data_IF_357900079543
#
_entry.id   IF_357900079543
#
_cell.length_a   1.000
_cell.length_b   1.000
_cell.length_c   1.000
_cell.angle_alpha   90.00
_cell.angle_beta   90.00
_cell.angle_gamma   90.00
#
_symmetry.space_group_name_H-M   'P 1'
#
loop_
_entity.id
_entity.type
_entity.pdbx_description
1 polymer ?
#
# COMPACT_ATOMS: atom_id res chain seq x y z
N UNK A 1 -7.09 3.34 -35.78
CA UNK A 1 -7.97 3.40 -34.14
C UNK A 1 -7.22 4.51 -33.54
N UNK A 2 -7.93 5.78 -33.34
CA UNK A 2 -7.50 7.05 -32.61
C UNK A 2 -6.55 6.56 -31.10
N UNK A 3 -5.45 6.38 -30.80
CA UNK A 3 -5.65 6.12 -28.87
C UNK A 3 -6.03 7.58 -28.33
N UNK A 4 -6.65 7.36 -27.35
CA UNK A 4 -6.93 8.17 -26.31
C UNK A 4 -5.66 9.17 -25.24
N UNK A 5 -5.84 10.25 -25.35
CA UNK A 5 -4.79 11.04 -25.12
C UNK A 5 -4.77 11.54 -23.97
N UNK A 6 -3.61 10.88 -23.10
CA UNK A 6 -3.59 11.10 -21.32
C UNK A 6 -3.72 12.51 -21.41
N UNK A 7 -4.56 12.19 -19.96
CA UNK A 7 -5.32 13.83 -19.29
C UNK A 7 -4.50 14.63 -18.98
N UNK A 8 -3.07 14.49 -18.72
CA UNK A 8 -1.91 15.09 -18.45
C UNK A 8 -1.45 16.05 -19.56
N UNK A 9 -2.12 16.23 -20.80
CA UNK A 9 -1.96 16.99 -22.26
C UNK A 9 -3.18 17.90 -22.30
N UNK A 10 -4.55 17.84 -21.75
CA UNK A 10 -5.49 18.60 -21.76
C UNK A 10 -5.23 19.79 -21.13
N UNK A 11 -5.23 20.97 -22.66
CA UNK A 11 -5.36 22.33 -21.84
C UNK A 11 -5.85 22.38 -20.63
N UNK A 12 -5.50 23.32 -19.63
CA UNK A 12 -6.73 23.85 -18.28
C UNK A 12 -7.70 24.25 -18.68
N UNK A 13 -7.84 25.21 -19.83
CA UNK A 13 -8.85 25.92 -20.01
C UNK A 13 -10.15 25.57 -21.58
N UNK A 14 -9.87 24.00 -21.47
CA UNK A 14 -10.87 24.18 -22.86
C UNK A 14 -12.13 24.93 -22.24
N UNK A 15 -12.71 25.26 -23.15
CA UNK A 15 -14.13 25.84 -23.02
C UNK A 15 -15.41 24.64 -23.97
N UNK A 16 -16.81 24.72 -23.11
CA UNK A 16 -17.58 23.37 -23.61
C UNK A 16 -17.82 23.35 -24.64
N UNK A 17 -17.65 24.46 -25.39
CA UNK A 17 -18.33 24.47 -26.87
C UNK A 17 -16.94 24.73 -28.06
N UNK A 18 -15.73 24.80 -27.57
CA UNK A 18 -14.54 24.53 -28.12
C UNK A 18 -14.50 23.10 -29.15
N UNK A 19 -13.82 23.01 -30.10
CA UNK A 19 -12.99 21.43 -30.77
C UNK A 19 -12.55 21.01 -30.05
N UNK A 20 -12.89 19.51 -29.63
CA UNK A 20 -12.70 18.30 -28.66
C UNK A 20 -10.91 18.15 -29.05
N UNK A 21 -9.74 18.53 -28.32
CA UNK A 21 -8.82 18.11 -28.82
C UNK A 21 -7.57 16.63 -29.27
N UNK A 22 -9.17 16.19 -28.79
CA UNK A 22 -9.43 14.32 -29.34
C UNK A 22 -8.98 14.22 -31.02
N UNK A 23 -9.03 15.50 -31.31
CA UNK A 23 -9.00 15.14 -32.66
C UNK A 23 -10.07 14.39 -33.59
N UNK A 24 -11.35 15.01 -32.85
CA UNK A 24 -12.53 14.38 -33.30
C UNK A 24 -13.77 15.53 -33.98
N UNK A 25 -13.17 16.62 -33.83
CA UNK A 25 -14.04 17.97 -34.39
C UNK A 25 -15.63 17.87 -34.20
N UNK A 26 -15.39 17.35 -33.05
CA UNK A 26 -17.21 17.27 -32.22
C UNK A 26 -16.36 18.47 -31.51
N UNK A 27 -17.60 19.25 -30.62
CA UNK A 27 -17.52 19.99 -29.83
C UNK A 27 -17.47 19.28 -28.17
N UNK A 28 -16.47 19.96 -27.31
CA UNK A 28 -15.99 19.31 -26.37
C UNK A 28 -16.82 18.18 -25.20
N UNK A 29 -17.94 19.21 -24.97
CA UNK A 29 -19.19 18.97 -24.26
C UNK A 29 -20.01 17.62 -24.80
N UNK A 30 -19.39 17.21 -26.35
CA UNK A 30 -20.16 15.99 -26.73
C UNK A 30 -19.53 15.06 -27.13
N UNK A 31 -18.29 15.32 -26.61
CA UNK A 31 -16.84 14.55 -26.93
C UNK A 31 -16.87 13.98 -25.40
N UNK A 32 -14.96 14.30 -25.56
CA UNK A 32 -14.52 13.38 -24.24
C UNK A 32 -14.98 14.46 -22.66
N UNK A 33 -15.26 15.29 -22.61
CA UNK A 33 -15.86 15.92 -21.66
C UNK A 33 -15.60 15.09 -20.73
N UNK A 34 -16.83 14.72 -20.56
CA UNK A 34 -17.57 13.74 -19.90
C UNK A 34 -16.90 12.53 -19.60
N UNK A 35 -15.86 12.20 -20.05
CA UNK A 35 -14.82 11.06 -19.84
C UNK A 35 -13.62 11.73 -19.37
N UNK A 36 -13.35 12.90 -19.18
CA UNK A 36 -12.40 13.75 -18.17
C UNK A 36 -12.91 14.18 -17.74
N UNK A 37 -14.37 14.79 -17.23
CA UNK A 37 -14.91 14.66 -15.96
C UNK A 37 -14.74 13.63 -15.01
N UNK A 38 -15.02 12.47 -15.51
CA UNK A 38 -15.21 10.65 -14.40
C UNK A 38 -13.46 10.92 -14.52
N UNK A 39 -12.50 11.16 -15.27
CA UNK A 39 -11.52 11.17 -14.88
C UNK A 39 -10.49 11.71 -14.32
N UNK A 40 -11.05 13.17 -14.08
CA UNK A 40 -10.51 14.23 -12.77
C UNK A 40 -11.19 13.82 -11.24
N UNK A 41 -12.02 13.09 -11.57
CA UNK A 41 -12.92 13.02 -10.34
C UNK A 41 -12.37 11.42 -10.03
N UNK A 42 -12.04 10.62 -10.63
CA UNK A 42 -11.02 9.48 -10.48
C UNK A 42 -10.06 9.98 -10.18
N UNK A 43 -9.14 10.48 -10.59
CA UNK A 43 -8.22 11.67 -9.95
C UNK A 43 -7.80 12.14 -8.76
N UNK A 44 -8.87 12.80 -8.64
CA UNK A 44 -9.49 13.33 -7.18
C UNK A 44 -9.52 12.62 -6.01
N UNK A 45 -10.45 11.60 -6.33
CA UNK A 45 -10.37 10.19 -5.57
C UNK A 45 -8.99 9.50 -5.10
N UNK A 46 -8.30 9.56 -6.10
CA UNK A 46 -6.60 8.79 -6.06
C UNK A 46 -5.90 9.85 -5.24
N UNK A 47 -6.03 9.45 -3.68
CA UNK A 47 -4.90 9.98 -2.59
C UNK A 47 -4.02 9.38 -2.89
N UNK A 48 -2.69 10.64 -3.21
CA UNK A 48 -1.47 10.22 -3.52
C UNK A 48 -0.95 9.61 -1.65
N UNK A 49 0.28 8.70 -1.67
CA UNK A 49 0.57 8.38 -0.70
C UNK A 49 1.47 9.61 0.42
N UNK A 50 1.51 10.58 -0.35
CA UNK A 50 1.95 11.62 1.04
C UNK A 50 1.24 12.50 1.46
N UNK A 51 0.10 12.41 0.51
CA UNK A 51 -1.41 12.86 1.73
C UNK A 51 -1.93 11.91 2.63
N UNK A 52 -1.48 11.10 3.03
CA UNK A 52 -2.12 10.53 3.71
C UNK A 52 -0.51 10.05 5.11
N UNK A 53 0.50 9.42 4.50
CA UNK A 53 1.41 9.58 5.50
C UNK A 53 2.55 10.26 5.27
N UNK A 54 3.10 10.90 6.44
CA UNK A 54 4.45 12.23 6.05
C UNK A 54 5.25 12.06 7.31
N UNK A 55 6.37 12.58 7.15
CA UNK A 55 7.30 12.82 8.43
C UNK A 55 6.94 12.62 9.80
N UNK A 56 5.80 13.14 9.84
CA UNK A 56 4.97 12.88 11.49
C UNK A 56 4.43 12.11 11.66
N UNK A 57 4.12 11.19 10.58
CA UNK A 57 2.75 9.92 10.97
C UNK A 57 3.39 8.74 11.60
N UNK A 58 3.14 8.68 12.80
CA UNK A 58 3.38 7.52 13.60
C UNK A 58 3.10 6.11 12.78
N UNK A 59 3.64 5.06 13.29
CA UNK A 59 2.98 3.95 12.95
C UNK A 59 2.08 3.21 13.07
N UNK A 60 1.36 3.66 14.07
CA UNK A 60 -0.45 2.89 14.28
C UNK A 60 -1.22 4.32 13.36
N UNK A 61 -0.70 5.14 12.83
CA UNK A 61 -1.97 5.89 11.88
C UNK A 61 -1.19 5.19 10.57
N UNK A 62 -0.40 4.73 10.50
CA UNK A 62 -0.27 4.06 9.31
C UNK A 62 -1.11 2.97 9.13
N UNK A 63 -0.68 2.01 9.93
CA UNK A 63 -1.78 1.09 10.07
C UNK A 63 -3.44 1.53 10.02
N UNK A 64 -3.82 2.09 10.52
CA UNK A 64 -4.95 2.79 10.29
C UNK A 64 -5.26 3.50 8.90
N UNK A 65 -4.35 3.55 8.17
CA UNK A 65 -4.17 3.86 6.84
C UNK A 65 -4.59 2.55 5.67
N UNK A 66 -3.79 1.82 6.10
CA UNK A 66 -3.97 0.59 5.59
C UNK A 66 -5.26 -0.28 5.90
N UNK A 67 -5.76 0.00 6.99
CA UNK A 67 -6.85 -0.54 7.39
C UNK A 67 -8.12 0.68 6.46
N UNK A 68 -7.91 1.36 5.85
CA UNK A 68 -9.35 2.14 5.02
C UNK A 68 -9.15 2.07 3.77
N UNK A 69 -7.29 1.42 3.48
CA UNK A 69 -7.26 1.08 1.97
C UNK A 69 -7.59 -0.21 1.59
N UNK A 70 -7.38 -1.32 2.83
CA UNK A 70 -8.26 -2.40 2.61
C UNK A 70 -10.04 -2.41 2.43
N UNK A 71 -10.55 -1.12 3.51
CA UNK A 71 -11.66 -1.50 3.09
C UNK A 71 -12.66 -0.70 2.52
N UNK A 72 -11.80 0.32 1.75
CA UNK A 72 -12.30 0.61 0.38
C UNK A 72 -11.96 0.08 -0.85
N UNK A 73 -10.92 -1.26 -1.01
CA UNK A 73 -10.70 -1.77 -1.65
C UNK A 73 -9.60 -1.55 -3.13
N UNK A 74 -9.01 -0.42 -2.42
CA UNK A 74 -7.50 0.34 -2.69
C UNK A 74 -6.55 -0.22 -3.01
N UNK A 75 -6.19 -1.43 -4.12
CA UNK A 75 -5.26 -2.04 -4.32
C UNK A 75 -4.13 -1.21 -4.65
N UNK A 76 -4.64 -0.16 -5.97
CA UNK A 76 -3.45 0.49 -6.32
C UNK A 76 -2.49 1.49 -5.25
N UNK A 77 -3.52 1.74 -4.49
CA UNK A 77 -2.57 3.00 -3.29
C UNK A 77 -2.22 2.07 -2.61
N UNK A 78 -2.52 0.76 -2.31
CA UNK A 78 -2.20 0.32 -0.77
C UNK A 78 -0.47 0.14 -1.72
N UNK A 79 -0.51 -0.47 -2.96
CA UNK A 79 0.63 -0.76 -4.45
C UNK A 79 1.68 1.07 -3.71
N UNK A 80 1.09 1.50 -3.84
CA UNK A 80 1.20 2.81 -4.16
C UNK A 80 2.39 3.58 -3.07
N UNK A 81 1.66 2.99 -1.81
CA UNK A 81 1.90 3.20 -0.20
C UNK A 81 3.35 2.41 0.34
N UNK A 82 3.64 1.39 -0.93
CA UNK A 82 4.88 0.18 -0.80
C UNK A 82 6.20 0.99 -1.34
N UNK A 83 7.21 0.79 -0.60
CA UNK A 83 8.68 1.30 -0.91
C UNK A 83 9.35 1.24 -2.00
N UNK A 84 9.92 1.39 -3.35
CA UNK A 84 10.15 1.32 -4.31
C UNK A 84 11.63 0.21 -4.65
N UNK A 85 12.31 0.30 -3.61
CA UNK A 85 13.16 -0.69 -3.35
C UNK A 85 13.62 -1.90 -2.50
N UNK A 86 12.19 -1.84 -1.48
CA UNK A 86 11.59 -2.75 -1.08
C UNK A 86 11.38 -4.34 -1.46
N UNK A 87 11.47 -5.44 -1.12
CA UNK A 87 11.20 -6.93 -1.52
C UNK A 87 9.95 -6.79 -1.93
N UNK A 88 9.17 -6.34 -1.62
CA UNK A 88 7.13 -6.09 -1.85
C UNK A 88 7.36 -5.55 -3.54
N UNK A 89 8.05 -4.37 -3.59
CA UNK A 89 8.53 -4.40 -4.69
C UNK A 89 8.98 -4.70 -6.07
N UNK A 90 10.05 -6.04 -5.42
CA UNK A 90 10.88 -7.52 -6.11
C UNK A 90 10.18 -8.13 -6.26
N UNK A 91 9.37 -8.16 -5.76
CA UNK A 91 8.16 -9.79 -5.81
C UNK A 91 7.20 -9.09 -7.06
N UNK A 92 6.73 -7.70 -6.84
CA UNK A 92 5.20 -7.19 -7.41
C UNK A 92 6.51 -5.55 -8.29
N UNK A 93 7.08 -6.02 -9.23
CA UNK A 93 7.87 -5.03 -10.18
C UNK A 93 6.90 -3.89 -10.39
N UNK A 94 5.43 -4.56 -11.28
CA UNK A 94 4.28 -3.15 -11.38
C UNK A 94 3.19 -4.00 -10.90
N UNK A 95 2.69 -2.28 -10.69
CA UNK A 95 1.15 -2.51 -10.03
C UNK A 95 0.70 -3.34 -10.50
N UNK A 96 0.39 -3.33 -11.93
CA UNK A 96 -0.60 -4.65 -12.67
C UNK A 96 -0.24 -5.74 -12.56
N UNK A 97 0.93 -6.08 -11.79
CA UNK A 97 1.20 -7.69 -11.33
C UNK A 97 0.80 -8.18 -10.02
N UNK A 98 0.94 -6.92 -9.14
CA UNK A 98 0.14 -7.09 -7.66
C UNK A 98 -1.45 -7.19 -7.52
N UNK A 99 -1.99 -6.68 -8.34
CA UNK A 99 -3.54 -6.33 -8.90
C UNK A 99 -4.03 -7.68 -9.48
N UNK A 100 -3.46 -8.18 -10.29
CA UNK A 100 -3.50 -9.44 -10.85
C UNK A 100 -3.19 -10.88 -9.91
N UNK A 101 -1.99 -10.58 -9.16
CA UNK A 101 -1.63 -11.31 -7.74
C UNK A 101 -2.77 -11.73 -7.35
N UNK A 102 -3.91 -10.35 -6.74
CA UNK A 102 -4.77 -10.47 -5.88
C UNK A 102 -6.20 -11.36 -6.04
N UNK A 103 -6.38 -10.40 -7.32
CA UNK A 103 -7.71 -11.40 -8.14
C UNK A 103 -7.47 -12.85 -8.46
N UNK A 104 -6.16 -13.18 -8.63
CA UNK A 104 -6.02 -14.62 -8.87
C UNK A 104 -6.16 -15.60 -7.15
N UNK A 105 -5.69 -14.43 -6.26
CA UNK A 105 -5.95 -15.30 -5.07
C UNK A 105 -4.83 -15.69 -4.33
N UNK A 106 -4.06 -15.21 -5.57
CA UNK A 106 -2.48 -15.63 -4.72
C UNK A 106 -1.66 -14.83 -4.13
N UNK A 107 -2.24 -13.65 -3.76
CA UNK A 107 -1.66 -12.41 -2.30
C UNK A 107 -3.06 -11.83 -2.21
N UNK A 108 -3.22 -10.86 -1.30
CA UNK A 108 -4.11 -10.22 -0.38
C UNK A 108 -3.00 -9.08 0.06
N UNK A 109 -4.24 -7.95 0.40
CA UNK A 109 -3.87 -6.67 1.29
C UNK A 109 -3.99 -6.92 2.47
N UNK A 110 -3.30 -6.48 3.54
CA UNK A 110 -3.08 -6.41 5.09
C UNK A 110 -4.12 -5.68 5.67
N UNK A 111 -4.38 -5.85 6.79
CA UNK A 111 -4.54 -5.41 7.98
C UNK A 111 -6.39 -4.87 7.50
N UNK A 112 -7.53 -6.10 6.87
CA UNK A 112 -8.82 -6.02 6.78
C UNK A 112 -9.22 -6.19 8.36
N UNK A 113 -10.46 -6.14 8.44
CA UNK A 113 -11.25 -6.35 9.39
C UNK A 113 -11.14 -7.34 10.63
N UNK A 114 -10.89 -8.59 10.05
CA UNK A 114 -10.47 -9.70 10.38
C UNK A 114 -8.74 -9.92 11.10
N UNK A 115 -7.88 -8.87 11.02
CA UNK A 115 -7.17 -8.50 11.70
C UNK A 115 -7.10 -8.07 12.90
N UNK A 116 -6.20 -8.62 13.92
CA UNK A 116 -6.05 -8.18 14.97
C UNK A 116 -4.73 -7.78 15.08
N UNK A 117 -4.29 -5.98 15.40
CA UNK A 117 -3.47 -5.94 15.96
C UNK A 117 -2.59 -5.97 17.16
N UNK A 118 -1.32 -7.14 16.91
CA UNK A 118 -0.75 -7.40 17.99
C UNK A 118 -0.50 -6.48 18.94
N UNK A 119 1.23 -5.83 17.99
CA UNK A 119 2.18 -5.14 18.50
C UNK A 119 2.65 -4.18 17.97
N UNK A 120 3.48 -3.35 17.77
CA UNK A 120 4.54 -2.55 16.84
C UNK A 120 6.15 -3.06 17.90
N UNK A 121 6.92 -3.52 16.91
CA UNK A 121 8.19 -3.34 17.77
C UNK A 121 9.03 -2.37 16.20
N UNK A 122 10.18 -1.58 17.09
CA UNK A 122 10.90 -0.56 16.98
C UNK A 122 12.31 -1.58 16.53
N UNK A 123 12.89 -1.37 15.32
CA UNK A 123 14.24 -1.73 14.98
C UNK A 123 15.24 -0.57 14.25
N UNK A 124 15.91 0.26 14.79
CA UNK A 124 16.66 1.11 14.61
C UNK A 124 15.50 2.17 13.70
N UNK A 125 15.64 2.30 12.54
CA UNK A 125 14.53 3.11 11.24
C UNK A 125 13.10 2.06 11.11
N UNK A 126 13.24 1.03 11.05
CA UNK A 126 12.28 0.27 10.63
C UNK A 126 11.47 -0.23 11.96
N UNK A 127 10.11 -0.13 11.34
CA UNK A 127 9.46 -0.64 12.57
C UNK A 127 8.08 -1.67 11.70
N UNK A 128 8.22 -2.77 12.95
CA UNK A 128 7.63 -3.53 12.31
C UNK A 128 6.05 -3.96 12.78
N UNK A 129 4.95 -4.12 12.27
CA UNK A 129 3.58 -4.11 13.06
C UNK A 129 3.02 -5.90 12.23
N UNK A 130 2.80 -6.34 13.34
CA UNK A 130 2.59 -7.89 13.62
C UNK A 130 0.79 -7.40 13.99
N UNK A 131 0.31 -8.69 12.58
CA UNK A 131 -1.12 -8.47 12.71
C UNK A 131 -1.44 -10.11 12.78
N UNK A 132 -2.84 -10.50 13.19
CA UNK A 132 -2.81 -12.06 13.59
C UNK A 132 -4.12 -11.88 12.68
N UNK A 133 -4.86 -13.14 12.68
CA UNK A 133 -6.08 -13.37 11.86
C UNK A 133 -6.48 -15.15 12.22
N UNK A 134 -7.68 -14.61 13.15
CA UNK A 134 -8.16 -16.19 13.57
C UNK A 134 -7.54 -16.45 15.03
N UNK A 135 -6.87 -15.90 15.55
CA UNK A 135 -6.19 -16.04 16.82
C UNK A 135 -6.86 -15.84 17.75
N UNK A 136 -8.39 -15.63 18.10
CA UNK A 136 -9.71 -15.69 18.93
C UNK A 136 -10.39 -16.21 18.56
N UNK A 137 -10.46 -17.00 17.57
CA UNK A 137 -11.32 -18.34 17.44
C UNK A 137 -10.79 -19.60 18.38
N UNK A 138 -11.61 -20.15 18.94
CA UNK A 138 -11.53 -21.29 19.77
C UNK A 138 -11.33 -22.56 18.50
N UNK A 139 -11.54 -22.78 17.53
CA UNK A 139 -11.80 -23.59 16.43
C UNK A 139 -10.72 -24.11 15.54
N UNK A 140 -9.30 -22.67 15.57
CA UNK A 140 -8.56 -22.95 14.97
C UNK A 140 -7.41 -23.08 15.60
N UNK A 141 -6.58 -23.96 15.22
CA UNK A 141 -5.30 -24.63 15.67
C UNK A 141 -4.30 -23.55 15.38
N UNK A 142 -4.30 -23.39 14.10
CA UNK A 142 -3.33 -22.61 12.82
C UNK A 142 -3.69 -21.02 12.99
N UNK A 143 -3.03 -20.05 13.06
CA UNK A 143 -2.93 -19.26 13.35
C UNK A 143 -2.35 -17.75 12.19
N UNK A 144 -3.26 -17.29 11.39
CA UNK A 144 -2.08 -16.65 10.45
C UNK A 144 -1.49 -15.47 11.15
N UNK A 145 -0.42 -15.12 10.65
CA UNK A 145 0.66 -13.71 11.19
C UNK A 145 1.12 -13.35 9.95
N UNK A 146 0.77 -12.19 10.24
CA UNK A 146 1.23 -10.75 9.11
C UNK A 146 1.75 -9.83 9.41
N UNK A 147 3.50 -9.88 9.26
CA UNK A 147 4.33 -9.14 9.90
C UNK A 147 5.35 -8.42 8.48
N UNK A 148 4.21 -6.71 8.55
CA UNK A 148 4.60 -5.74 8.16
C UNK A 148 5.53 -4.79 8.22
N UNK A 149 7.05 -4.70 7.35
CA UNK A 149 8.17 -4.14 7.75
C UNK A 149 8.00 -2.55 6.95
N UNK A 150 7.38 -1.49 8.02
CA UNK A 150 7.47 -0.06 7.83
C UNK A 150 9.09 0.30 7.59
N UNK A 151 9.86 0.97 6.49
CA UNK A 151 10.93 1.76 6.26
C UNK A 151 9.99 3.12 5.54
N UNK A 152 11.54 3.75 6.62
CA UNK A 152 11.34 5.91 6.26
C UNK A 152 11.27 6.05 4.40
N UNK A 153 10.76 6.56 3.74
CA UNK A 153 10.92 6.45 2.58
C UNK A 153 12.33 7.21 2.03
N UNK A 154 13.04 7.93 3.45
CA UNK A 154 14.46 8.46 3.07
C UNK A 154 15.51 7.49 3.14
N UNK A 155 15.23 6.10 2.96
CA UNK A 155 16.09 5.64 3.52
C UNK A 155 16.19 4.37 1.96
N UNK A 156 17.31 4.08 1.60
CA UNK A 156 17.14 3.14 0.75
C UNK A 156 17.50 1.00 1.05
N UNK A 157 17.70 0.27 0.01
CA UNK A 157 17.56 -1.28 0.59
C UNK A 157 19.03 -1.23 1.51
N UNK A 158 19.66 -0.85 1.58
CA UNK A 158 20.94 -0.83 2.30
C UNK A 158 20.81 -0.51 3.83
N UNK A 159 19.90 0.58 4.08
CA UNK A 159 19.69 1.70 5.12
C UNK A 159 20.13 2.71 4.85
N UNK A 160 21.13 3.61 4.06
CA UNK A 160 21.62 4.91 3.86
C UNK A 160 20.52 5.75 3.23
N UNK A 161 20.68 6.85 3.74
CA UNK A 161 19.76 8.33 3.32
C UNK A 161 19.77 8.15 1.58
N UNK A 162 18.75 8.38 1.09
CA UNK A 162 18.37 8.70 -0.19
C UNK A 162 17.66 10.07 -0.14
N UNK A 163 17.86 10.64 -0.90
CA UNK A 163 16.99 11.39 -2.20
C UNK A 163 15.31 10.74 -2.07
N UNK A 164 14.33 11.18 -1.32
CA UNK A 164 13.12 10.93 -1.76
C UNK A 164 12.00 12.40 -2.20
N UNK A 165 11.25 12.04 -3.30
CA UNK A 165 10.05 12.89 -3.12
C UNK A 165 9.18 13.36 -2.12
N UNK A 166 8.80 12.24 -1.31
CA UNK A 166 8.03 12.44 -0.07
C UNK A 166 8.73 11.32 0.87
N UNK A 167 8.91 12.54 2.50
CA UNK A 167 8.87 11.75 2.99
C UNK A 167 7.77 11.62 4.49
N UNK A 168 8.45 10.16 5.28
CA UNK A 168 7.52 9.08 6.14
C UNK A 168 7.49 7.49 5.80
N UNK A 169 6.65 6.78 6.62
CA UNK A 169 6.71 5.38 6.40
C UNK A 169 6.27 5.05 5.02
N UNK A 170 6.93 3.69 4.39
CA UNK A 170 6.52 2.81 3.23
C UNK A 170 6.42 1.49 4.06
N UNK A 171 5.79 1.01 3.11
CA UNK A 171 5.35 -0.69 3.07
C UNK A 171 6.58 -1.22 2.80
N UNK A 172 7.72 -1.89 3.39
CA UNK A 172 8.92 -2.14 2.70
C UNK A 172 9.17 -3.80 1.99
N UNK A 173 8.21 -4.45 3.18
CA UNK A 173 7.77 -5.76 2.75
C UNK A 173 6.43 -6.66 3.86
N UNK A 174 5.65 -7.38 3.25
CA UNK A 174 4.68 -8.07 4.24
C UNK A 174 4.89 -9.56 3.92
N UNK A 175 5.19 -9.95 5.16
CA UNK A 175 5.57 -11.52 5.06
C UNK A 175 4.57 -12.09 5.77
N UNK A 176 3.78 -13.36 5.49
CA UNK A 176 2.96 -14.26 5.94
C UNK A 176 3.11 -15.48 6.90
N UNK A 177 2.60 -15.60 7.37
CA UNK A 177 3.67 -16.84 8.67
C UNK A 177 1.98 -17.65 8.92
N UNK A 178 1.70 -18.88 8.86
CA UNK A 178 1.19 -19.74 9.56
C UNK A 178 1.54 -20.56 10.91
N UNK A 179 0.76 -19.80 11.78
CA UNK A 179 1.81 -20.44 13.34
C UNK A 179 0.97 -21.25 13.88
N UNK A 180 1.50 -22.44 14.99
CA UNK A 180 0.59 -23.11 15.83
C UNK A 180 -0.18 -21.91 16.86
N UNK A 181 -1.16 -21.99 17.35
CA UNK A 181 -1.60 -21.44 18.41
C UNK A 181 -0.58 -21.68 19.73
N UNK A 182 -0.37 -22.82 20.14
CA UNK A 182 0.44 -23.30 21.37
C UNK A 182 2.03 -22.97 21.45
N UNK A 183 2.58 -21.96 19.87
CA UNK A 183 3.91 -20.96 19.79
C UNK A 183 3.67 -19.67 20.11
N UNK A 184 2.44 -19.21 20.75
CA UNK A 184 2.13 -17.87 21.38
C UNK A 184 2.27 -17.81 22.60
N UNK A 185 3.70 -17.48 23.07
CA UNK A 185 4.13 -17.59 24.34
C UNK A 185 2.74 -16.84 25.45
N UNK A 186 3.32 -17.31 26.60
CA UNK A 186 2.20 -16.50 27.39
C UNK A 186 1.93 -14.94 27.44
N UNK A 187 2.29 -14.47 27.00
CA UNK A 187 2.61 -13.04 26.50
C UNK A 187 1.64 -13.70 24.83
N UNK A 188 0.76 -12.81 24.72
CA UNK A 188 -0.36 -13.23 23.35
C UNK A 188 0.44 -12.50 21.84
N UNK A 189 1.56 -12.85 21.88
CA UNK A 189 2.13 -12.26 20.37
C UNK A 189 3.36 -13.49 20.39
N UNK A 190 3.31 -13.71 19.50
CA UNK A 190 4.47 -14.50 18.34
C UNK A 190 5.88 -14.26 18.65
N UNK A 191 6.80 -15.16 18.47
CA UNK A 191 7.99 -14.86 18.44
C UNK A 191 8.53 -14.48 17.06
N UNK A 192 8.72 -13.34 17.01
CA UNK A 192 9.37 -12.66 15.73
C UNK A 192 10.86 -13.68 15.19
N UNK A 193 11.97 -13.74 15.93
CA UNK A 193 12.52 -14.35 15.60
C UNK A 193 12.32 -15.68 15.03
N UNK A 194 11.38 -16.27 14.91
CA UNK A 194 11.05 -17.74 14.36
C UNK A 194 10.49 -17.68 13.01
N UNK A 195 10.13 -15.83 12.94
CA UNK A 195 8.88 -15.92 11.97
C UNK A 195 10.27 -15.42 10.47
N UNK A 196 11.84 -15.42 11.14
CA UNK A 196 12.44 -14.86 9.97
C UNK A 196 13.11 -13.43 10.11
N UNK A 197 12.47 -12.58 11.09
CA UNK A 197 12.83 -11.34 11.15
C UNK A 197 14.35 -11.42 12.21
N UNK A 198 14.98 -11.09 11.21
CA UNK A 198 16.31 -10.75 11.79
C UNK A 198 16.70 -9.35 12.54
N UNK A 199 17.05 -9.25 13.68
CA UNK A 199 17.41 -7.64 14.62
C UNK A 199 18.47 -7.14 13.94
N UNK A 200 18.80 -6.09 13.78
CA UNK A 200 19.95 -5.56 13.32
C UNK A 200 20.84 -5.15 14.76
N UNK A 201 22.02 -5.32 14.68
CA UNK A 201 22.43 -5.85 16.03
C UNK A 201 22.87 -4.18 16.52
N UNK A 202 22.45 -4.24 17.73
CA UNK A 202 22.64 -2.87 18.45
C UNK A 202 24.39 -2.67 18.40
N UNK A 203 24.02 -1.24 17.63
CA UNK A 203 25.54 -0.67 17.58
C UNK A 203 25.62 0.30 18.71
#
# INVERSE_FOLDING_TARGET
>A
MSEAIPASEIPENIGRNDPCPCGSEKKYKRCCQRTHQIQKESEKQSRQPHQLIGSKTIPYKVYKVLTQVFESNALALYYDLSHEAGPFRQRYPEKGAFIEAVDQGNDAMVAGPDYELQHFRVDGPDVYVVLTQGQNDPRVEEVQVDVITLRPNELDAEGNAREADYRGFRIWDVQRHTVNKDEFTSATHPDLSKLGVTWKAAN
#
